data_IF_302085013260
#
_entry.id   IF_302085013260
#
_cell.length_a   1.000
_cell.length_b   1.000
_cell.length_c   1.000
_cell.angle_alpha   90.00
_cell.angle_beta   90.00
_cell.angle_gamma   90.00
#
_symmetry.space_group_name_H-M   'P 1'
#
loop_
_entity.id
_entity.type
_entity.pdbx_description
1 polymer ?
#
# COMPACT_ATOMS: atom_id res chain seq x y z
N UNK A 1 28.64 5.81 6.01
CA UNK A 1 28.44 6.34 4.37
C UNK A 1 27.08 5.95 3.83
N UNK A 2 26.59 4.52 3.97
CA UNK A 2 25.36 4.40 2.91
C UNK A 2 24.12 4.75 3.40
N UNK A 3 23.84 4.89 4.80
CA UNK A 3 22.51 5.87 5.41
C UNK A 3 22.31 7.23 4.63
N UNK A 4 23.91 8.07 4.82
CA UNK A 4 23.32 9.34 4.41
C UNK A 4 22.97 9.51 3.20
N UNK A 5 23.01 8.41 1.98
CA UNK A 5 23.28 9.06 0.62
C UNK A 5 21.49 8.60 0.81
N UNK A 6 21.16 7.52 1.48
CA UNK A 6 19.31 7.44 1.25
C UNK A 6 19.10 8.67 1.88
N UNK A 7 19.37 9.60 2.90
CA UNK A 7 18.38 10.45 3.34
C UNK A 7 18.67 11.60 2.43
N UNK A 8 20.19 11.56 2.03
CA UNK A 8 20.20 12.65 0.59
C UNK A 8 19.39 12.87 -0.14
N UNK A 9 19.11 11.58 -1.09
CA UNK A 9 18.04 11.03 -1.82
C UNK A 9 16.48 11.17 -1.83
N UNK A 10 16.45 10.89 -0.71
CA UNK A 10 14.92 11.46 -0.20
C UNK A 10 14.94 13.11 0.31
N UNK A 11 15.38 13.78 0.49
CA UNK A 11 15.78 15.44 1.03
C UNK A 11 15.62 16.29 -0.49
N UNK A 12 16.19 15.35 -1.33
CA UNK A 12 16.19 16.24 -2.88
C UNK A 12 15.00 15.91 -3.46
N UNK A 13 14.39 15.03 -3.45
CA UNK A 13 13.20 15.01 -4.29
C UNK A 13 11.85 15.47 -3.46
N UNK A 14 11.90 15.70 -2.07
CA UNK A 14 10.91 16.26 -1.00
C UNK A 14 10.64 17.80 -2.02
N UNK A 15 11.39 18.44 -2.36
CA UNK A 15 11.72 19.52 -2.91
C UNK A 15 11.48 20.16 -4.90
N UNK A 16 11.69 18.88 -5.32
CA UNK A 16 10.87 18.72 -6.29
C UNK A 16 9.21 18.23 -6.99
N UNK A 17 8.84 18.99 -7.97
CA UNK A 17 7.49 18.84 -8.51
C UNK A 17 7.29 17.54 -7.94
N UNK A 18 5.64 17.15 -7.76
CA UNK A 18 5.39 16.23 -7.99
C UNK A 18 5.14 15.35 -9.49
N UNK A 19 5.72 14.25 -9.84
CA UNK A 19 5.39 13.51 -11.16
C UNK A 19 3.56 12.92 -10.87
N UNK A 20 3.59 13.32 -11.52
CA UNK A 20 1.37 13.06 -11.79
C UNK A 20 1.64 11.47 -12.11
N UNK A 21 0.64 10.17 -10.99
CA UNK A 21 0.34 9.24 -11.50
C UNK A 21 -0.08 8.83 -12.70
N UNK A 22 0.27 8.18 -13.69
CA UNK A 22 -0.21 7.48 -15.48
C UNK A 22 -1.67 6.42 -15.09
N UNK A 23 -2.53 6.96 -15.56
CA UNK A 23 -3.67 5.47 -15.53
C UNK A 23 -2.96 4.58 -16.84
N UNK A 24 -3.65 3.26 -16.43
CA UNK A 24 -3.27 2.14 -17.32
C UNK A 24 -4.56 1.57 -17.18
N UNK A 25 -4.89 0.76 -18.70
CA UNK A 25 -6.24 -0.36 -18.42
C UNK A 25 -6.11 -1.36 -17.53
N UNK A 26 -4.67 -2.05 -18.16
CA UNK A 26 -4.11 -3.28 -17.01
C UNK A 26 -2.99 -3.61 -16.24
N UNK A 27 -3.20 -4.40 -15.70
CA UNK A 27 -2.21 -4.92 -14.66
C UNK A 27 -1.96 -5.81 -14.18
N UNK A 28 -0.87 -6.51 -13.79
CA UNK A 28 -1.13 -7.77 -13.09
C UNK A 28 -1.55 -8.40 -12.20
N UNK A 29 -1.51 -7.17 -10.93
CA UNK A 29 -2.49 -7.46 -9.81
C UNK A 29 -4.21 -7.56 -10.09
N UNK A 30 -4.53 -7.49 -11.07
CA UNK A 30 -5.74 -7.89 -11.92
C UNK A 30 -5.77 -8.94 -12.74
N UNK A 31 -5.04 -9.88 -12.48
CA UNK A 31 -5.42 -11.58 -12.66
C UNK A 31 -5.57 -12.04 -12.14
N UNK A 32 -5.92 -12.20 -10.84
CA UNK A 32 -6.68 -13.27 -9.97
C UNK A 32 -8.06 -12.04 -9.34
N UNK A 33 -9.38 -12.45 -9.18
CA UNK A 33 -10.28 -11.16 -9.04
C UNK A 33 -11.24 -12.35 -8.20
N UNK A 34 -11.37 -12.00 -6.74
CA UNK A 34 -12.55 -12.51 -6.17
C UNK A 34 -13.23 -11.34 -5.49
N UNK A 35 -14.01 -11.59 -5.39
CA UNK A 35 -16.10 -10.79 -5.31
C UNK A 35 -16.63 -11.23 -4.54
N UNK A 36 -17.91 -10.04 -3.90
CA UNK A 36 -19.06 -10.25 -3.25
C UNK A 36 -18.58 -11.63 -1.95
N UNK A 37 -19.92 -12.85 -2.17
CA UNK A 37 -19.69 -13.73 -1.32
C UNK A 37 -18.30 -14.50 -1.84
N UNK A 38 -17.51 -14.65 -2.30
CA UNK A 38 -15.85 -15.50 -2.25
C UNK A 38 -15.01 -15.03 -1.42
N UNK A 39 -15.31 -13.96 -1.01
CA UNK A 39 -14.34 -13.24 -0.32
C UNK A 39 -14.06 -13.61 0.98
N UNK A 40 -13.38 -14.01 1.22
CA UNK A 40 -13.13 -14.84 2.65
C UNK A 40 -11.76 -14.20 2.95
N UNK A 41 -11.07 -13.82 3.89
CA UNK A 41 -9.93 -13.78 4.17
C UNK A 41 -9.32 -14.47 5.29
N UNK A 42 -10.07 -15.33 5.32
CA UNK A 42 -9.55 -16.48 6.61
C UNK A 42 -8.67 -17.90 5.93
N UNK A 43 -8.80 -17.52 4.53
CA UNK A 43 -8.38 -18.92 3.29
C UNK A 43 -7.23 -17.87 2.90
N UNK A 44 -6.28 -16.66 3.44
CA UNK A 44 -5.31 -16.42 3.31
C UNK A 44 -4.31 -16.74 4.09
N UNK A 45 -2.62 -17.05 3.90
CA UNK A 45 -1.82 -17.57 5.11
C UNK A 45 -1.48 -15.95 6.71
N UNK A 46 -2.64 -15.31 6.85
CA UNK A 46 -2.36 -14.52 7.60
C UNK A 46 -1.79 -14.68 9.19
N UNK A 47 -0.35 -13.64 9.27
CA UNK A 47 0.27 -14.55 10.27
C UNK A 47 -0.34 -13.82 11.58
N UNK A 48 -0.22 -14.70 12.38
CA UNK A 48 -0.57 -13.81 14.48
C UNK A 48 1.10 -13.28 14.06
N UNK A 49 1.55 -12.17 14.06
CA UNK A 49 2.87 -11.65 14.35
C UNK A 49 3.67 -11.97 15.70
N UNK A 50 2.84 -11.81 16.54
CA UNK A 50 3.62 -12.15 18.48
C UNK A 50 2.25 -13.15 18.24
N UNK A 51 2.65 -13.78 19.96
CA UNK A 51 2.55 -14.86 20.78
C UNK A 51 1.07 -14.02 21.07
N UNK A 52 1.23 -12.72 21.78
CA UNK A 52 0.12 -11.99 22.38
C UNK A 52 -0.77 -10.97 21.35
N UNK A 53 -0.67 -11.41 20.63
CA UNK A 53 -1.43 -10.04 19.62
C UNK A 53 -2.81 -10.50 19.81
N UNK A 54 -3.90 -9.67 20.07
CA UNK A 54 -5.39 -9.74 20.19
C UNK A 54 -6.11 -10.66 18.72
N UNK A 55 -5.46 -10.64 17.36
CA UNK A 55 -5.82 -11.06 16.08
C UNK A 55 -4.48 -11.15 15.31
N UNK A 56 -5.02 -11.73 14.40
CA UNK A 56 -4.18 -11.77 12.48
C UNK A 56 -3.92 -10.72 12.00
N UNK A 57 -2.61 -9.93 11.78
CA UNK A 57 -2.51 -8.72 11.22
C UNK A 57 -2.65 -8.92 9.71
N UNK A 58 -3.47 -8.30 9.00
CA UNK A 58 -3.63 -8.51 7.43
C UNK A 58 -2.89 -7.39 6.72
N UNK A 59 -2.65 -6.51 7.60
CA UNK A 59 -1.62 -5.08 7.35
C UNK A 59 -0.59 -4.64 7.87
N UNK A 60 0.81 -5.36 7.99
CA UNK A 60 1.96 -5.08 8.52
C UNK A 60 2.66 -4.25 7.54
N UNK A 61 2.99 -4.14 6.60
CA UNK A 61 3.49 -3.54 5.57
C UNK A 61 3.07 -3.40 4.22
N UNK A 62 2.06 -2.27 4.16
CA UNK A 62 1.04 -2.01 2.91
C UNK A 62 0.73 -0.90 3.21
N UNK A 63 -0.36 0.08 2.26
CA UNK A 63 -0.65 1.35 2.28
C UNK A 63 -1.86 0.90 2.36
N UNK A 64 -2.36 2.11 3.10
CA UNK A 64 -4.13 2.42 2.87
C UNK A 64 -4.12 3.34 1.81
N UNK A 65 -4.93 3.72 0.51
CA UNK A 65 -5.32 4.67 -0.32
C UNK A 65 -6.51 4.77 -0.48
N UNK A 66 -6.51 6.07 -0.18
CA UNK A 66 -8.09 6.83 0.42
C UNK A 66 -8.20 8.28 -0.16
N UNK A 67 -9.37 8.59 -0.49
CA UNK A 67 -9.62 10.10 -1.58
C UNK A 67 -10.48 11.23 -0.51
N UNK A 68 -10.19 12.05 -0.81
CA UNK A 68 -11.48 13.13 -0.46
C UNK A 68 -12.32 13.11 -0.69
N UNK A 69 -13.67 13.58 -0.17
CA UNK A 69 -15.14 13.12 -0.70
C UNK A 69 -15.50 14.36 -2.31
N UNK A 70 -14.48 15.40 -2.26
CA UNK A 70 -14.24 16.18 -3.66
C UNK A 70 -13.24 15.75 -4.37
N UNK A 71 -12.87 15.03 -4.53
CA UNK A 71 -11.85 13.96 -4.87
C UNK A 71 -10.48 15.08 -5.06
N UNK A 72 -10.25 15.82 -4.48
CA UNK A 72 -8.92 16.81 -5.12
C UNK A 72 -7.66 16.05 -4.22
N UNK A 73 -7.93 15.20 -3.15
CA UNK A 73 -6.35 14.83 -2.70
C UNK A 73 -6.76 13.14 -2.32
N UNK A 74 -5.47 12.72 -2.64
CA UNK A 74 -5.55 10.97 -2.32
C UNK A 74 -4.10 11.02 -1.23
N UNK A 75 -4.57 10.35 -0.02
CA UNK A 75 -3.53 9.62 0.14
C UNK A 75 -2.99 8.36 0.52
#
# INVERSE_FOLDING_TARGET
>A
MFGHNIIQKLLAYKRTDPIPSVLVDDAPLKEHKISGDEVDLLKLPIPQNHAKDGGKYFLTYGLHSVQTPDGKWVN
#
